data_IF_696495598855
#
_entry.id   IF_696495598855
#
_cell.length_a   1.000
_cell.length_b   1.000
_cell.length_c   1.000
_cell.angle_alpha   90.00
_cell.angle_beta   90.00
_cell.angle_gamma   90.00
#
_symmetry.space_group_name_H-M   'P 1'
#
loop_
_entity.id
_entity.type
_entity.pdbx_description
1 polymer ?
#
# COMPACT_ATOMS: atom_id res chain seq x y z
N UNK A 1 18.65 -18.78 -52.81
CA UNK A 1 18.96 -17.49 -53.00
C UNK A 1 18.77 -16.52 -51.98
N UNK A 2 19.10 -15.61 -51.47
CA UNK A 2 19.08 -14.85 -50.37
C UNK A 2 19.94 -13.44 -50.76
N UNK A 3 18.54 -12.53 -50.53
CA UNK A 3 19.20 -10.90 -50.78
C UNK A 3 18.61 -9.97 -49.78
N UNK A 4 19.59 -9.85 -48.52
CA UNK A 4 19.04 -8.88 -47.80
C UNK A 4 19.26 -7.69 -48.45
N UNK A 5 18.46 -6.66 -48.01
CA UNK A 5 18.26 -5.52 -48.23
C UNK A 5 19.16 -4.31 -47.39
N UNK A 6 19.61 -3.57 -47.52
CA UNK A 6 20.76 -2.64 -46.20
C UNK A 6 20.47 -1.62 -47.01
N UNK A 7 19.16 -0.52 -46.58
CA UNK A 7 19.23 0.86 -46.88
C UNK A 7 20.52 2.14 -46.14
N UNK A 8 20.97 2.81 -46.88
CA UNK A 8 22.40 3.31 -47.07
C UNK A 8 22.31 5.21 -46.40
N UNK A 9 23.50 4.90 -45.04
CA UNK A 9 22.63 6.66 -44.05
C UNK A 9 23.95 7.11 -44.43
N UNK A 10 23.26 8.33 -45.41
CA UNK A 10 24.05 9.29 -46.39
C UNK A 10 23.21 10.81 -46.51
N UNK A 11 22.20 11.26 -46.26
CA UNK A 11 21.52 12.17 -46.13
C UNK A 11 21.11 12.74 -44.78
N UNK A 12 21.82 12.91 -43.73
CA UNK A 12 21.32 14.10 -42.78
C UNK A 12 22.62 15.27 -42.78
N UNK A 13 21.83 16.28 -42.51
CA UNK A 13 22.96 17.49 -42.38
C UNK A 13 22.37 17.96 -41.33
N UNK A 14 23.69 18.14 -40.42
CA UNK A 14 24.08 18.28 -39.16
C UNK A 14 23.82 20.22 -39.10
N UNK A 15 23.11 20.82 -38.78
CA UNK A 15 23.24 22.31 -38.16
C UNK A 15 23.98 22.66 -37.49
N UNK A 16 25.10 23.41 -38.00
CA UNK A 16 26.32 23.62 -37.33
C UNK A 16 25.66 24.96 -36.53
N UNK A 17 25.84 25.35 -34.74
CA UNK A 17 25.80 26.00 -33.80
C UNK A 17 26.82 26.47 -33.78
N UNK A 18 27.34 27.74 -33.96
CA UNK A 18 28.63 28.57 -33.84
C UNK A 18 29.17 28.67 -32.24
N UNK A 19 29.97 28.20 -31.65
CA UNK A 19 30.23 28.02 -30.15
C UNK A 19 31.35 29.18 -30.47
N UNK A 20 30.99 30.53 -29.45
CA UNK A 20 32.03 31.48 -29.36
C UNK A 20 32.53 31.01 -28.18
N UNK A 21 33.73 31.24 -27.63
CA UNK A 21 34.74 31.60 -26.47
C UNK A 21 35.74 32.11 -27.05
N UNK A 22 36.17 33.39 -26.67
CA UNK A 22 37.55 34.22 -26.72
C UNK A 22 38.06 34.95 -25.47
N UNK A 23 38.93 35.26 -25.02
CA UNK A 23 39.90 35.13 -24.47
C UNK A 23 40.38 36.10 -23.99
N UNK A 24 40.45 37.01 -22.86
CA UNK A 24 40.99 38.46 -22.30
C UNK A 24 41.56 39.68 -22.85
N UNK A 25 41.74 40.77 -22.55
CA UNK A 25 42.21 41.75 -21.89
C UNK A 25 41.91 42.65 -21.17
N UNK A 26 42.03 42.95 -20.00
CA UNK A 26 42.49 44.28 -19.62
C UNK A 26 41.35 46.10 -19.92
N UNK A 27 41.08 46.41 -18.68
CA UNK A 27 41.54 47.44 -18.35
C UNK A 27 40.15 48.78 -18.62
N UNK A 28 39.89 49.96 -17.65
CA UNK A 28 39.18 51.34 -17.61
C UNK A 28 37.81 51.30 -17.38
N UNK A 29 37.41 52.15 -15.91
CA UNK A 29 36.99 52.68 -15.49
C UNK A 29 35.84 53.24 -16.41
N UNK A 30 34.40 52.99 -16.13
CA UNK A 30 33.59 54.42 -15.14
C UNK A 30 32.12 53.84 -14.93
N UNK A 31 31.40 55.00 -14.32
CA UNK A 31 30.55 54.88 -13.20
C UNK A 31 29.26 55.49 -14.64
N UNK A 32 27.70 54.82 -14.00
CA UNK A 32 26.31 54.62 -14.68
C UNK A 32 25.67 55.89 -15.23
N UNK A 33 24.71 55.73 -16.01
CA UNK A 33 23.50 56.56 -16.15
C UNK A 33 22.24 55.37 -15.78
N UNK A 34 20.99 56.65 -16.02
CA UNK A 34 19.77 56.20 -15.60
C UNK A 34 18.64 56.04 -16.48
N UNK A 35 17.65 55.37 -15.20
CA UNK A 35 16.23 55.36 -16.39
C UNK A 35 15.06 56.20 -16.44
N UNK A 36 13.85 56.36 -17.64
CA UNK A 36 13.28 56.07 -16.71
C UNK A 36 12.15 54.82 -17.84
N UNK A 37 11.26 54.10 -17.15
CA UNK A 37 9.97 54.07 -16.23
C UNK A 37 8.87 54.44 -16.77
N UNK A 38 7.99 54.28 -17.37
CA UNK A 38 6.53 54.63 -17.68
C UNK A 38 5.86 53.44 -18.43
N UNK A 39 4.45 53.02 -18.18
CA UNK A 39 3.29 53.30 -17.70
C UNK A 39 2.20 52.46 -17.56
N UNK A 40 1.12 52.34 -16.76
CA UNK A 40 -0.06 51.42 -16.62
C UNK A 40 -0.64 51.36 -18.06
N UNK A 41 -1.72 50.45 -17.95
CA UNK A 41 -2.99 50.54 -18.97
C UNK A 41 -3.79 49.28 -18.54
N UNK A 42 -5.06 49.27 -18.82
CA UNK A 42 -5.96 48.08 -17.74
C UNK A 42 -6.55 46.79 -18.38
N UNK A 43 -6.45 46.12 -17.29
CA UNK A 43 -7.46 44.60 -17.79
C UNK A 43 -8.83 44.70 -17.77
N UNK A 44 -9.65 44.49 -18.67
CA UNK A 44 -11.01 44.37 -18.42
C UNK A 44 -11.35 42.86 -17.66
N UNK A 45 -12.21 42.92 -16.64
CA UNK A 45 -12.39 41.91 -16.41
C UNK A 45 -14.27 40.79 -16.77
N UNK A 46 -13.52 39.74 -16.40
CA UNK A 46 -15.61 38.79 -16.43
C UNK A 46 -16.42 39.42 -16.04
N UNK A 47 -18.03 38.98 -16.28
CA UNK A 47 -19.32 39.06 -15.96
C UNK A 47 -19.63 38.07 -15.84
N UNK A 48 -20.20 37.87 -14.61
CA UNK A 48 -21.17 36.45 -13.86
C UNK A 48 -22.70 36.46 -14.84
N UNK A 49 -22.46 35.06 -15.42
CA UNK A 49 -23.97 34.87 -15.80
C UNK A 49 -24.62 34.24 -14.30
N UNK A 50 -26.10 34.91 -13.92
CA UNK A 50 -27.18 35.04 -13.32
C UNK A 50 -27.82 33.68 -13.73
N UNK A 51 -27.72 32.74 -13.08
CA UNK A 51 -29.46 31.68 -12.78
C UNK A 51 -30.09 31.56 -11.80
N UNK A 52 -31.25 32.14 -11.66
CA UNK A 52 -32.68 32.54 -10.48
C UNK A 52 -33.00 31.17 -10.65
N UNK A 53 -33.39 30.41 -9.64
CA UNK A 53 -34.46 29.41 -9.41
C UNK A 53 -34.91 29.68 -7.91
N UNK A 54 -35.85 30.00 -7.16
CA UNK A 54 -36.74 29.60 -6.03
C UNK A 54 -36.09 29.28 -4.69
N UNK A 55 -36.19 29.71 -3.55
CA UNK A 55 -36.90 29.37 -2.67
C UNK A 55 -37.81 28.41 -2.54
N UNK A 56 -38.34 27.80 -1.42
CA UNK A 56 -38.16 28.30 -0.11
C UNK A 56 -38.70 26.88 1.13
N UNK A 57 -38.86 27.18 2.18
CA UNK A 57 -37.99 26.99 3.08
C UNK A 57 -38.71 25.76 4.77
N UNK A 58 -37.64 25.18 5.26
CA UNK A 58 -38.16 24.90 7.09
C UNK A 58 -38.63 24.03 7.76
N UNK A 59 -38.05 23.01 7.93
CA UNK A 59 -37.90 22.86 9.78
C UNK A 59 -39.29 22.59 10.43
N UNK A 60 -39.13 21.62 11.15
CA UNK A 60 -40.09 20.93 12.89
C UNK A 60 -39.30 19.82 13.04
N UNK A 61 -39.62 19.78 13.84
CA UNK A 61 -38.87 19.15 15.23
C UNK A 61 -39.52 17.25 15.75
N UNK A 62 -39.29 16.36 16.40
CA UNK A 62 -39.41 15.10 16.77
C UNK A 62 -40.66 15.18 17.73
N UNK A 63 -41.33 13.44 18.24
CA UNK A 63 -41.32 12.21 17.77
C UNK A 63 -42.16 11.48 18.34
N UNK A 64 -42.33 10.23 19.09
CA UNK A 64 -41.57 9.05 18.38
C UNK A 64 -42.32 7.70 18.49
N UNK A 65 -41.91 6.67 17.92
CA UNK A 65 -42.58 4.88 18.60
C UNK A 65 -44.00 4.70 18.05
N UNK A 66 -44.07 3.16 17.84
CA UNK A 66 -43.35 2.06 17.75
C UNK A 66 -43.28 1.04 16.56
N UNK A 67 -42.47 -0.23 16.86
CA UNK A 67 -42.11 -1.17 15.44
C UNK A 67 -43.64 -1.53 14.72
N UNK A 68 -43.30 -1.88 13.45
CA UNK A 68 -44.39 -3.18 12.98
C UNK A 68 -43.20 -4.31 12.46
N UNK A 69 -44.24 -5.39 12.12
CA UNK A 69 -43.44 -6.64 12.12
C UNK A 69 -43.46 -7.21 10.29
N UNK A 70 -42.51 -8.38 10.11
CA UNK A 70 -42.36 -8.76 8.75
C UNK A 70 -43.76 -9.50 8.56
N UNK A 71 -44.19 -9.61 7.27
CA UNK A 71 -45.45 -10.01 6.95
C UNK A 71 -45.19 -12.11 6.39
N UNK A 72 -46.62 -12.97 6.54
CA UNK A 72 -46.49 -14.34 6.76
C UNK A 72 -45.85 -14.81 4.97
N UNK A 73 -45.32 -15.46 5.03
CA UNK A 73 -45.42 -16.57 4.04
C UNK A 73 -46.76 -17.35 3.37
N UNK A 74 -46.79 -17.38 1.85
CA UNK A 74 -47.78 -17.98 1.61
C UNK A 74 -47.25 -19.01 0.52
N UNK A 75 -48.29 -20.25 0.48
CA UNK A 75 -47.48 -21.01 0.28
C UNK A 75 -48.88 -21.55 -0.87
N UNK A 76 -48.98 -21.37 -2.08
CA UNK A 76 -49.51 -22.01 -2.53
C UNK A 76 -49.46 -22.96 -4.52
N UNK A 77 -50.10 -23.76 -4.75
CA UNK A 77 -49.23 -24.60 -5.85
C UNK A 77 -49.37 -23.92 -7.27
N UNK A 78 -48.92 -24.47 -8.09
CA UNK A 78 -49.27 -24.62 -9.80
C UNK A 78 -50.49 -23.90 -10.91
N UNK A 79 -49.80 -22.95 -11.61
CA UNK A 79 -50.44 -23.04 -12.82
C UNK A 79 -50.10 -23.14 -13.50
N UNK A 80 -50.25 -23.65 -15.00
CA UNK A 80 -49.38 -23.83 -16.51
C UNK A 80 -49.41 -23.10 -17.33
N UNK A 81 -48.43 -22.69 -18.23
CA UNK A 81 -48.51 -22.51 -19.96
C UNK A 81 -47.31 -21.51 -19.66
N UNK A 82 -47.07 -21.62 -21.18
CA UNK A 82 -46.38 -20.63 -22.23
C UNK A 82 -44.90 -19.64 -21.43
N UNK A 83 -44.05 -20.20 -21.96
CA UNK A 83 -42.83 -19.48 -22.50
C UNK A 83 -42.68 -19.27 -24.08
N UNK A 84 -41.57 -18.39 -24.31
CA UNK A 84 -40.16 -18.45 -23.82
C UNK A 84 -38.99 -17.39 -24.01
N UNK A 85 -38.21 -17.17 -23.69
CA UNK A 85 -37.36 -16.43 -24.39
C UNK A 85 -35.62 -16.86 -23.76
N UNK A 86 -34.93 -17.72 -24.35
CA UNK A 86 -33.95 -18.19 -23.87
C UNK A 86 -32.77 -17.34 -24.09
N UNK A 87 -31.79 -17.21 -23.06
CA UNK A 87 -30.65 -16.62 -22.80
C UNK A 87 -29.47 -17.82 -23.49
N UNK A 88 -28.31 -17.63 -24.43
CA UNK A 88 -27.32 -19.05 -24.51
C UNK A 88 -26.88 -19.39 -23.72
N UNK A 89 -26.44 -20.63 -23.65
CA UNK A 89 -26.14 -21.56 -22.49
C UNK A 89 -24.82 -21.60 -22.68
N UNK A 90 -23.76 -21.35 -22.20
CA UNK A 90 -22.28 -21.88 -22.55
C UNK A 90 -21.94 -23.37 -22.76
N UNK A 91 -21.87 -23.39 -23.88
CA UNK A 91 -22.07 -24.58 -24.51
C UNK A 91 -20.00 -25.35 -24.08
N UNK A 92 -19.55 -24.54 -23.19
CA UNK A 92 -17.99 -24.95 -23.60
C UNK A 92 -17.52 -25.96 -22.02
N UNK A 93 -18.53 -26.24 -21.17
CA UNK A 93 -18.40 -26.79 -19.89
C UNK A 93 -19.17 -28.49 -20.15
N UNK A 94 -20.05 -28.49 -20.81
CA UNK A 94 -20.15 -29.65 -20.65
C UNK A 94 -20.75 -30.31 -22.34
N UNK A 95 -20.29 -30.34 -22.99
CA UNK A 95 -20.09 -31.04 -24.23
C UNK A 95 -19.89 -32.67 -24.77
N UNK A 96 -20.61 -33.19 -25.03
CA UNK A 96 -21.07 -34.42 -25.23
C UNK A 96 -20.54 -35.88 -24.53
N UNK A 97 -21.74 -36.64 -24.55
CA UNK A 97 -21.33 -37.99 -24.13
C UNK A 97 -22.61 -37.97 -23.05
N UNK A 98 -23.41 -38.07 -22.52
CA UNK A 98 -23.95 -37.94 -21.37
C UNK A 98 -26.04 -38.35 -21.85
N UNK A 99 -26.12 -38.48 -23.08
CA UNK A 99 -28.02 -39.45 -23.45
C UNK A 99 -27.79 -39.89 -23.62
N UNK A 100 -27.01 -41.28 -23.26
CA UNK A 100 -27.99 -42.80 -23.26
C UNK A 100 -27.77 -43.44 -22.15
N UNK A 101 -28.65 -43.06 -20.93
CA UNK A 101 -28.75 -43.70 -19.86
C UNK A 101 -29.98 -42.69 -19.21
N UNK A 102 -30.49 -41.98 -19.78
CA UNK A 102 -31.69 -41.31 -18.77
C UNK A 102 -33.02 -42.00 -19.12
N UNK A 103 -33.46 -42.80 -19.88
CA UNK A 103 -34.64 -43.03 -20.07
C UNK A 103 -35.03 -44.60 -19.10
N UNK A 104 -33.91 -44.79 -18.34
CA UNK A 104 -34.69 -45.87 -16.84
C UNK A 104 -35.05 -45.08 -15.52
N UNK A 105 -36.22 -44.66 -15.87
CA UNK A 105 -37.52 -43.91 -15.34
C UNK A 105 -37.05 -44.54 -13.82
N UNK A 106 -36.59 -44.51 -12.74
CA UNK A 106 -36.38 -45.46 -11.57
C UNK A 106 -37.99 -45.16 -10.69
N UNK A 107 -38.35 -46.88 -10.88
CA UNK A 107 -39.43 -46.92 -10.19
C UNK A 107 -39.56 -47.08 -8.74
N UNK A 108 -40.29 -45.95 -7.99
CA UNK A 108 -40.54 -45.54 -6.70
C UNK A 108 -41.89 -46.60 -6.04
N UNK A 109 -42.33 -46.39 -7.04
CA UNK A 109 -43.43 -47.34 -6.56
C UNK A 109 -43.86 -49.09 -6.27
N UNK A 110 -42.62 -49.46 -7.04
CA UNK A 110 -42.25 -50.90 -7.21
C UNK A 110 -41.86 -50.93 -5.75
N UNK A 111 -40.42 -49.97 -6.07
CA UNK A 111 -39.61 -50.25 -4.76
C UNK A 111 -40.76 -49.93 -3.28
N UNK A 112 -41.59 -49.33 -3.28
CA UNK A 112 -42.30 -48.99 -2.21
C UNK A 112 -43.21 -50.07 -1.66
N UNK A 113 -44.01 -50.82 -2.63
CA UNK A 113 -44.19 -52.06 -2.59
C UNK A 113 -43.49 -53.39 -1.92
N UNK A 114 -41.97 -53.56 -2.00
CA UNK A 114 -41.27 -54.26 -1.71
C UNK A 114 -41.33 -54.03 0.46
N UNK A 115 -41.68 -52.90 0.32
CA UNK A 115 -41.32 -51.94 2.43
C UNK A 115 -42.94 -52.46 3.32
N UNK A 116 -43.03 -54.41 3.01
CA UNK A 116 -44.61 -53.95 3.98
C UNK A 116 -43.75 -53.31 5.72
N UNK A 117 -44.20 -51.74 6.04
CA UNK A 117 -43.89 -51.76 7.38
C UNK A 117 -44.86 -52.01 7.79
N UNK A 118 -46.36 -52.52 7.75
CA UNK A 118 -46.96 -53.52 9.08
C UNK A 118 -46.41 -54.62 9.58
N UNK A 119 -45.55 -55.72 9.19
CA UNK A 119 -44.59 -56.61 9.30
C UNK A 119 -43.44 -56.12 10.45
N UNK A 120 -43.37 -54.93 10.11
CA UNK A 120 -42.11 -54.20 10.65
C UNK A 120 -42.24 -53.84 11.68
N UNK A 121 -43.80 -52.85 11.51
CA UNK A 121 -44.21 -52.57 12.92
C UNK A 121 -44.60 -53.60 14.01
N UNK A 122 -45.31 -54.81 13.29
CA UNK A 122 -45.31 -55.67 14.34
C UNK A 122 -44.05 -56.37 15.05
N UNK A 123 -43.07 -56.19 14.59
CA UNK A 123 -41.93 -57.12 14.37
C UNK A 123 -41.38 -56.25 16.01
N UNK A 124 -41.50 -54.66 15.46
CA UNK A 124 -41.31 -53.96 17.14
C UNK A 124 -42.46 -53.97 18.13
N UNK A 125 -43.43 -53.81 17.83
CA UNK A 125 -44.42 -53.89 18.87
C UNK A 125 -43.86 -55.62 19.78
N UNK A 126 -44.03 -56.64 19.26
CA UNK A 126 -43.27 -57.92 19.75
C UNK A 126 -42.21 -58.16 20.55
N UNK A 127 -41.16 -56.87 20.37
CA UNK A 127 -39.86 -56.65 21.27
C UNK A 127 -39.86 -55.52 22.11
N UNK A 128 -41.10 -55.06 22.44
CA UNK A 128 -41.67 -53.69 22.92
C UNK A 128 -42.36 -54.22 24.28
N UNK A 129 -41.32 -54.52 25.48
CA UNK A 129 -42.06 -54.33 26.87
C UNK A 129 -40.84 -55.03 27.57
N UNK A 130 -39.27 -54.90 27.89
CA UNK A 130 -38.83 -55.51 28.24
C UNK A 130 -37.19 -54.53 28.74
N UNK A 131 -36.96 -54.61 30.08
CA UNK A 131 -35.49 -53.86 30.17
C UNK A 131 -34.37 -54.31 29.21
N UNK A 132 -33.92 -53.05 27.86
CA UNK A 132 -33.33 -53.68 27.09
C UNK A 132 -31.61 -54.10 27.60
N UNK A 133 -31.68 -54.61 28.25
CA UNK A 133 -29.83 -54.96 28.06
C UNK A 133 -29.35 -55.11 27.04
N UNK A 134 -28.38 -54.02 26.64
CA UNK A 134 -27.67 -54.20 25.58
C UNK A 134 -26.67 -55.03 25.79
N UNK A 135 -27.14 -56.11 25.00
CA UNK A 135 -26.42 -57.31 24.64
C UNK A 135 -25.35 -56.90 23.40
N UNK A 136 -24.04 -56.23 23.55
CA UNK A 136 -22.86 -56.22 23.24
C UNK A 136 -22.26 -57.47 22.75
N UNK A 137 -21.90 -58.10 21.63
CA UNK A 137 -20.80 -58.59 21.09
C UNK A 137 -19.57 -58.02 21.19
N UNK A 138 -18.50 -58.35 21.96
CA UNK A 138 -17.28 -57.90 22.81
C UNK A 138 -16.20 -57.37 21.60
N UNK A 139 -15.87 -56.05 21.97
CA UNK A 139 -14.81 -55.97 21.70
C UNK A 139 -14.43 -54.61 22.23
N UNK A 140 -14.42 -54.52 23.89
CA UNK A 140 -14.22 -53.25 24.24
C UNK A 140 -12.73 -52.79 24.30
N UNK A 141 -12.30 -52.28 23.28
CA UNK A 141 -11.12 -51.71 22.71
C UNK A 141 -10.71 -50.58 21.99
N UNK A 142 -11.81 -50.77 21.13
CA UNK A 142 -11.30 -49.20 20.25
C UNK A 142 -12.09 -48.17 20.70
N UNK A 143 -11.32 -47.06 20.86
CA UNK A 143 -11.71 -46.17 21.43
C UNK A 143 -12.61 -44.93 20.20
N UNK A 144 -13.49 -44.79 20.76
CA UNK A 144 -14.64 -43.98 19.55
C UNK A 144 -14.16 -42.77 19.65
N UNK A 145 -13.05 -42.58 18.73
CA UNK A 145 -12.33 -41.27 18.41
C UNK A 145 -13.01 -39.95 18.11
N UNK A 146 -13.19 -39.31 18.62
CA UNK A 146 -13.74 -37.71 18.52
C UNK A 146 -13.36 -37.21 17.49
N UNK A 147 -13.77 -36.36 16.80
CA UNK A 147 -13.68 -35.88 15.56
C UNK A 147 -12.11 -35.09 15.48
N UNK A 148 -11.37 -34.52 16.55
CA UNK A 148 -10.53 -34.28 16.72
C UNK A 148 -8.83 -35.20 17.26
N UNK A 149 -9.55 -36.37 17.05
CA UNK A 149 -8.39 -37.36 17.99
C UNK A 149 -7.78 -38.14 17.11
N UNK A 150 -7.74 -38.12 15.90
CA UNK A 150 -6.88 -38.50 14.06
C UNK A 150 -6.57 -36.94 13.60
N UNK A 151 -6.86 -35.95 14.21
CA UNK A 151 -6.49 -35.34 13.26
C UNK A 151 -5.16 -34.11 14.12
N UNK A 152 -3.90 -34.65 12.77
CA UNK A 152 -3.11 -34.55 13.06
C UNK A 152 -3.09 -32.93 12.88
N UNK A 153 -2.62 -32.42 14.06
CA UNK A 153 -2.19 -30.31 14.56
C UNK A 153 -1.45 -30.14 12.79
N UNK A 154 -1.81 -29.54 12.13
CA UNK A 154 -1.41 -29.35 10.96
C UNK A 154 -0.27 -28.46 11.34
N UNK A 155 1.06 -28.71 11.28
CA UNK A 155 1.76 -27.85 11.31
C UNK A 155 1.87 -26.68 10.56
N UNK A 156 1.92 -25.25 11.00
CA UNK A 156 1.37 -24.32 9.80
C UNK A 156 2.40 -24.41 8.55
N UNK A 157 2.08 -24.09 7.58
CA UNK A 157 3.40 -24.41 6.02
C UNK A 157 3.80 -23.24 6.15
N UNK A 158 4.84 -22.84 6.60
CA UNK A 158 5.87 -22.07 6.58
C UNK A 158 6.22 -22.10 5.42
N UNK A 159 5.73 -20.82 4.65
CA UNK A 159 6.25 -20.43 3.39
C UNK A 159 7.21 -19.77 2.74
N UNK A 160 8.19 -20.16 3.40
CA UNK A 160 8.95 -19.94 3.15
C UNK A 160 10.35 -19.36 2.19
N UNK A 161 9.67 -18.72 1.00
CA UNK A 161 10.34 -18.52 0.17
C UNK A 161 11.60 -17.40 -0.32
N UNK A 162 12.01 -16.42 0.86
CA UNK A 162 13.17 -15.56 0.55
C UNK A 162 13.98 -16.17 1.45
N UNK A 163 15.04 -16.76 1.21
CA UNK A 163 16.39 -17.07 2.02
C UNK A 163 17.49 -16.08 1.97
N UNK A 164 17.83 -15.54 3.47
CA UNK A 164 19.29 -14.40 3.69
C UNK A 164 20.32 -15.43 3.55
N UNK A 165 21.47 -15.13 3.45
CA UNK A 165 22.71 -15.60 3.83
C UNK A 165 22.79 -15.27 5.24
N UNK A 166 22.67 -14.10 6.14
CA UNK A 166 22.83 -14.34 6.94
C UNK A 166 21.43 -13.52 8.02
N UNK A 167 21.37 -14.26 9.28
CA UNK A 167 19.86 -13.67 9.78
C UNK A 167 19.93 -12.44 10.31
N UNK A 168 18.90 -11.24 9.94
CA UNK A 168 19.18 -9.93 9.93
C UNK A 168 18.36 -9.96 11.07
N UNK A 169 18.17 -11.00 12.18
CA UNK A 169 17.31 -10.67 13.71
C UNK A 169 15.94 -10.74 14.26
N UNK A 170 15.04 -10.97 13.17
CA UNK A 170 13.65 -10.84 12.90
C UNK A 170 13.16 -11.25 11.60
N UNK A 171 12.20 -12.16 11.80
CA UNK A 171 11.00 -12.45 10.94
C UNK A 171 10.00 -11.67 10.60
N UNK A 172 9.34 -11.65 9.61
CA UNK A 172 7.97 -11.18 9.11
C UNK A 172 7.34 -11.65 8.66
N UNK A 173 5.84 -12.16 8.71
CA UNK A 173 5.12 -12.78 7.50
C UNK A 173 4.10 -11.69 6.87
N UNK A 174 3.80 -11.99 5.66
CA UNK A 174 2.84 -11.21 4.61
C UNK A 174 1.11 -11.50 5.27
N UNK A 175 0.37 -11.20 4.90
CA UNK A 175 -1.52 -11.45 5.16
C UNK A 175 -1.46 -12.47 4.83
N UNK A 176 -0.68 -12.93 3.66
CA UNK A 176 -0.49 -14.50 3.18
C UNK A 176 0.38 -15.89 3.72
N UNK A 177 1.10 -15.45 4.73
CA UNK A 177 1.51 -16.26 5.21
C UNK A 177 2.93 -16.42 4.80
N UNK A 178 3.32 -15.64 3.61
CA UNK A 178 4.87 -15.58 3.18
C UNK A 178 5.92 -15.30 4.71
N UNK A 179 6.76 -15.78 4.61
CA UNK A 179 7.86 -15.20 5.56
C UNK A 179 8.68 -14.42 4.54
N UNK A 180 9.01 -13.02 5.37
CA UNK A 180 10.16 -12.27 4.76
C UNK A 180 10.95 -12.11 5.61
N UNK A 181 12.14 -12.12 5.67
CA UNK A 181 13.33 -12.35 7.11
C UNK A 181 13.88 -10.98 6.95
N UNK A 182 14.36 -10.28 7.90
CA UNK A 182 14.88 -8.49 8.12
C UNK A 182 16.36 -9.23 7.25
N UNK A 183 16.68 -7.94 6.77
CA UNK A 183 18.49 -7.86 6.63
C UNK A 183 19.03 -7.29 7.52
N UNK A 184 20.48 -7.41 7.68
CA UNK A 184 21.27 -6.96 8.15
C UNK A 184 21.74 -5.00 7.27
N UNK A 185 21.62 -4.09 7.83
CA UNK A 185 21.78 -2.57 7.03
C UNK A 185 23.17 -2.40 6.27
N UNK A 186 24.10 -3.49 5.94
CA UNK A 186 25.00 -3.84 5.25
C UNK A 186 24.54 -4.67 4.61
N UNK A 187 24.36 -5.96 4.26
CA UNK A 187 23.44 -6.57 3.31
C UNK A 187 22.09 -5.66 2.87
N UNK A 188 21.63 -4.49 3.45
CA UNK A 188 20.68 -3.86 2.54
C UNK A 188 21.90 -3.00 1.58
N UNK A 189 22.42 -1.84 2.23
CA UNK A 189 23.42 -1.07 1.70
C UNK A 189 23.83 -1.61 0.62
N UNK A 190 24.49 -3.15 0.94
CA UNK A 190 25.15 -3.70 -0.57
C UNK A 190 24.10 -4.17 -1.73
N UNK A 191 23.12 -4.67 -0.88
CA UNK A 191 21.90 -5.15 -2.63
C UNK A 191 21.89 -3.57 -3.15
N UNK A 192 21.89 -2.34 -2.62
CA UNK A 192 20.83 -1.19 -3.37
C UNK A 192 22.24 -0.43 -3.82
N UNK A 193 23.39 -1.00 -3.84
CA UNK A 193 24.73 -0.85 -4.46
C UNK A 193 24.89 -1.25 -6.03
N UNK A 194 24.88 -3.14 -5.17
CA UNK A 194 24.55 -3.55 -6.70
C UNK A 194 23.78 -3.72 -7.39
N UNK A 195 22.52 -3.24 -7.17
CA UNK A 195 20.84 -2.58 -7.85
C UNK A 195 21.37 -1.45 -8.66
N UNK A 196 22.55 -0.58 -8.54
CA UNK A 196 22.69 0.95 -9.23
C UNK A 196 23.94 0.01 -10.41
N UNK A 197 24.78 -0.61 -9.54
CA UNK A 197 26.11 -1.25 -10.35
C UNK A 197 24.85 -2.09 -12.25
N UNK A 198 24.11 -2.55 -11.60
CA UNK A 198 23.09 -3.28 -13.21
C UNK A 198 22.12 -2.37 -13.23
N UNK A 199 22.29 -0.66 -13.08
CA UNK A 199 21.80 0.17 -14.03
C UNK A 199 19.98 0.79 -13.26
N UNK A 200 19.78 0.46 -12.12
CA UNK A 200 19.03 0.92 -11.29
C UNK A 200 19.22 1.94 -10.60
N UNK A 201 19.79 2.81 -11.01
CA UNK A 201 20.42 4.56 -10.41
C UNK A 201 19.02 5.39 -9.23
N UNK A 202 20.25 5.53 -8.25
CA UNK A 202 19.37 6.29 -7.06
C UNK A 202 18.08 7.05 -7.76
N UNK A 203 18.03 7.66 -8.47
CA UNK A 203 17.17 8.74 -8.78
C UNK A 203 15.86 7.28 -9.58
N UNK A 204 16.33 6.74 -9.73
CA UNK A 204 15.03 5.62 -10.50
C UNK A 204 14.49 4.94 -9.07
N UNK A 205 14.95 4.54 -7.86
CA UNK A 205 14.88 4.51 -6.48
C UNK A 205 14.08 5.29 -6.02
N UNK A 206 14.56 6.68 -5.91
CA UNK A 206 13.44 7.65 -5.44
C UNK A 206 12.46 7.80 -5.74
N UNK A 207 12.05 7.84 -7.44
CA UNK A 207 10.82 8.43 -7.52
C UNK A 207 9.83 6.74 -7.38
N UNK A 208 10.31 5.44 -7.91
CA UNK A 208 9.68 4.62 -7.47
C UNK A 208 8.78 4.44 -6.18
N UNK A 209 10.03 5.06 -5.09
CA UNK A 209 9.90 5.19 -3.66
C UNK A 209 8.91 5.98 -3.41
N UNK A 210 9.23 6.95 -4.01
CA UNK A 210 8.00 8.22 -4.23
C UNK A 210 6.65 7.98 -4.43
N UNK A 211 6.36 7.10 -5.29
CA UNK A 211 5.04 6.97 -6.20
C UNK A 211 4.36 5.92 -5.04
N UNK A 212 5.43 4.79 -4.34
CA UNK A 212 5.08 3.56 -3.76
C UNK A 212 4.42 4.35 -2.21
N UNK A 213 5.28 5.19 -1.92
CA UNK A 213 5.03 5.90 -0.40
C UNK A 213 3.47 6.38 -0.59
N UNK A 214 3.73 7.46 -1.28
CA UNK A 214 2.68 8.42 -1.74
C UNK A 214 0.95 7.47 -2.34
N UNK A 215 1.35 6.28 -2.82
CA UNK A 215 -0.25 5.35 -2.53
C UNK A 215 -0.29 5.17 -1.70
N UNK A 216 0.54 4.77 -0.71
CA UNK A 216 0.55 4.51 0.94
C UNK A 216 -0.39 5.35 1.51
N UNK A 217 0.14 6.64 1.48
CA UNK A 217 -0.24 7.80 1.91
C UNK A 217 -1.94 8.29 2.03
N UNK A 218 -1.91 8.26 0.26
CA UNK A 218 -3.34 8.39 0.10
C UNK A 218 -4.22 7.62 0.66
N UNK A 219 -3.79 6.36 0.83
CA UNK A 219 -4.70 5.32 1.39
C UNK A 219 -4.91 5.30 2.64
N UNK A 220 -4.00 5.94 3.54
CA UNK A 220 -4.17 6.67 4.80
C UNK A 220 -4.82 7.92 5.02
N UNK A 221 -4.60 8.53 4.15
CA UNK A 221 -6.01 9.63 4.28
C UNK A 221 -6.99 9.62 3.71
N UNK A 222 -7.51 8.32 4.04
CA UNK A 222 -8.83 8.12 3.09
C UNK A 222 -9.45 7.77 1.97
N UNK A 223 -8.22 7.60 0.91
CA UNK A 223 -8.30 6.82 -0.01
C UNK A 223 -9.33 8.05 -1.15
N UNK A 224 -9.91 7.19 -2.11
CA UNK A 224 -10.82 7.72 -3.45
C UNK A 224 -12.25 8.43 -2.63
N UNK A 225 -12.55 7.99 -1.26
CA UNK A 225 -13.69 8.85 -0.52
C UNK A 225 -13.34 10.06 -0.06
N UNK A 226 -12.32 10.29 0.17
CA UNK A 226 -11.37 11.69 0.83
C UNK A 226 -10.92 12.43 -0.81
N UNK A 227 -10.10 11.93 -1.39
CA UNK A 227 -9.85 12.90 -2.30
C UNK A 227 -10.49 12.54 -4.03
N UNK A 228 -11.58 12.53 -3.86
CA UNK A 228 -12.41 12.65 -5.02
C UNK A 228 -12.44 13.97 -5.25
N UNK A 229 -11.86 14.24 -6.92
CA UNK A 229 -12.48 15.75 -7.41
C UNK A 229 -13.29 16.56 -7.36
N UNK A 230 -14.33 15.84 -6.90
CA UNK A 230 -16.73 16.20 -6.10
C UNK A 230 -16.10 16.75 -5.34
N UNK A 231 -15.68 16.11 -4.43
CA UNK A 231 -15.60 16.54 -2.99
C UNK A 231 -15.11 17.99 -2.93
N UNK A 232 -15.81 18.78 -2.36
CA UNK A 232 -15.58 20.20 -1.55
C UNK A 232 -15.21 20.57 -0.62
N UNK A 233 -14.87 19.30 0.29
CA UNK A 233 -14.43 19.12 1.50
C UNK A 233 -13.00 19.95 1.61
N UNK A 234 -12.14 20.26 2.68
CA UNK A 234 -10.56 20.34 3.09
C UNK A 234 -9.94 19.37 2.77
N UNK A 235 -8.88 19.74 1.87
CA UNK A 235 -8.08 19.11 1.08
C UNK A 235 -6.87 18.44 2.50
N UNK A 236 -6.71 17.24 2.56
CA UNK A 236 -5.67 17.36 3.65
C UNK A 236 -4.52 17.54 3.34
N UNK A 237 -4.22 17.70 4.91
CA UNK A 237 -2.91 18.93 4.88
C UNK A 237 -1.67 17.50 5.45
N UNK A 238 -0.59 17.35 4.84
CA UNK A 238 0.34 16.95 5.18
C UNK A 238 1.76 17.19 5.70
N UNK A 239 2.27 17.23 6.84
CA UNK A 239 3.64 17.82 6.55
C UNK A 239 4.82 16.28 6.65
N UNK A 240 5.84 16.97 6.03
CA UNK A 240 6.79 16.00 5.89
C UNK A 240 7.98 16.70 6.51
N UNK A 241 9.12 15.58 7.47
CA UNK A 241 9.66 16.02 8.12
C UNK A 241 10.88 15.31 7.87
N UNK A 242 12.20 15.95 6.80
CA UNK A 242 12.75 15.59 6.32
C UNK A 242 14.89 16.02 6.70
N UNK A 243 15.66 15.13 6.80
CA UNK A 243 16.72 15.58 7.13
C UNK A 243 17.70 15.52 5.65
N UNK A 244 18.99 15.60 5.87
CA UNK A 244 19.72 16.22 4.38
C UNK A 244 20.53 14.99 4.11
N UNK A 245 19.67 13.93 3.50
CA UNK A 245 19.92 13.25 3.16
C UNK A 245 19.20 12.19 1.98
N UNK A 246 19.65 10.98 1.92
CA UNK A 246 18.53 9.69 1.04
C UNK A 246 17.66 9.47 1.34
N UNK A 247 17.10 9.43 2.95
CA UNK A 247 16.00 8.92 3.69
C UNK A 247 14.70 10.49 3.15
N UNK A 248 15.55 11.37 3.33
CA UNK A 248 14.92 12.60 3.25
C UNK A 248 14.36 13.00 2.10
N UNK A 249 15.36 12.52 1.11
CA UNK A 249 15.20 12.89 -0.72
C UNK A 249 13.85 11.81 -1.10
N UNK A 250 13.89 10.36 -0.14
CA UNK A 250 12.81 10.18 -0.37
C UNK A 250 11.35 10.26 -0.01
N UNK A 251 11.39 11.54 1.29
CA UNK A 251 10.25 12.39 1.37
C UNK A 251 10.09 13.07 0.82
N UNK A 252 10.81 13.64 0.31
CA UNK A 252 10.49 14.83 -0.61
C UNK A 252 10.31 14.26 -2.04
N UNK A 253 10.25 13.34 -2.56
CA UNK A 253 9.86 12.61 -3.67
C UNK A 253 8.42 11.78 -3.71
N UNK A 254 8.38 11.52 -1.93
CA UNK A 254 6.81 10.95 -1.69
C UNK A 254 5.72 11.95 -1.63
N UNK A 255 6.69 13.70 -1.34
CA UNK A 255 6.12 15.02 -0.94
C UNK A 255 5.31 15.27 -2.06
N UNK A 256 6.31 15.26 -3.06
CA UNK A 256 5.72 15.78 -4.58
C UNK A 256 4.86 15.29 -5.57
N UNK A 257 4.47 13.51 -5.20
CA UNK A 257 3.30 13.39 -5.32
C UNK A 257 2.37 13.47 -4.85
N UNK A 258 2.08 13.42 -3.64
CA UNK A 258 1.13 13.86 -2.65
C UNK A 258 0.25 15.07 -3.11
N UNK A 259 1.04 16.11 -3.15
CA UNK A 259 1.12 17.31 -3.72
C UNK A 259 0.32 17.45 -5.43
N UNK A 260 1.13 16.93 -6.18
CA UNK A 260 0.43 16.44 -7.49
C UNK A 260 -1.06 15.90 -7.60
N UNK A 261 -1.42 15.17 -6.05
CA UNK A 261 -2.69 14.59 -5.93
C UNK A 261 -3.45 15.33 -4.83
N UNK A 262 -3.34 16.70 -5.38
CA UNK A 262 -3.82 18.15 -4.46
C UNK A 262 -3.95 17.75 -2.62
N UNK A 263 -3.14 16.87 -2.67
CA UNK A 263 -3.29 17.19 -1.00
C UNK A 263 -2.05 18.41 -0.58
N UNK A 264 -2.54 19.13 0.40
CA UNK A 264 -1.58 20.13 1.21
C UNK A 264 -0.26 19.92 1.38
N UNK A 265 0.59 19.75 1.34
CA UNK A 265 2.17 19.53 1.65
C UNK A 265 2.94 20.74 1.92
N UNK A 266 3.49 20.23 3.43
CA UNK A 266 4.01 21.59 4.15
C UNK A 266 5.65 20.16 4.15
N UNK A 267 6.58 21.06 3.95
CA UNK A 267 7.91 20.25 3.76
C UNK A 267 9.11 21.00 4.76
N UNK A 268 9.23 20.66 5.88
CA UNK A 268 10.46 21.03 6.47
C UNK A 268 11.81 20.60 6.59
N UNK A 269 12.42 21.23 5.69
CA UNK A 269 13.57 20.84 5.87
C UNK A 269 14.91 22.01 6.50
N UNK A 270 15.54 21.52 7.28
CA UNK A 270 16.82 22.72 7.92
C UNK A 270 17.81 23.36 6.69
N UNK A 271 18.37 23.83 7.28
CA UNK A 271 19.43 24.56 6.49
C UNK A 271 20.87 24.06 6.83
N UNK A 272 21.26 23.47 5.63
CA UNK A 272 22.91 23.13 5.85
C UNK A 272 23.81 23.34 5.15
N UNK A 273 25.03 23.77 4.65
CA UNK A 273 26.25 23.58 4.17
C UNK A 273 26.34 23.23 3.27
N UNK A 274 26.26 21.90 3.25
CA UNK A 274 26.12 20.95 2.20
C UNK A 274 25.10 19.67 1.66
N UNK A 275 24.32 20.30 0.71
CA UNK A 275 23.24 18.95 0.44
C UNK A 275 23.54 18.07 -0.60
N UNK A 276 22.63 17.00 0.05
CA UNK A 276 23.33 15.50 -1.12
C UNK A 276 22.38 16.03 -2.64
N UNK A 277 23.03 15.86 -3.62
CA UNK A 277 22.69 16.07 -4.92
C UNK A 277 21.66 15.48 -5.31
N UNK A 278 21.24 14.50 -5.03
CA UNK A 278 19.72 13.90 -4.93
C UNK A 278 18.58 14.41 -4.41
N UNK A 279 19.28 15.19 -3.18
CA UNK A 279 18.04 15.94 -2.66
C UNK A 279 17.78 17.25 -3.14
N UNK A 280 18.64 17.98 -3.85
CA UNK A 280 18.64 18.73 -4.04
C UNK A 280 17.58 19.15 -5.73
N UNK A 281 18.20 17.43 -6.63
CA UNK A 281 17.02 17.33 -7.68
C UNK A 281 15.71 17.31 -7.19
N UNK A 282 15.25 16.85 -6.23
CA UNK A 282 14.03 16.18 -5.79
C UNK A 282 12.99 17.80 -5.20
N UNK A 283 14.05 18.43 -4.28
CA UNK A 283 13.69 19.59 -4.34
C UNK A 283 13.28 20.60 -4.83
N UNK A 284 14.15 20.82 -6.63
CA UNK A 284 13.68 21.33 -7.39
C UNK A 284 12.28 21.03 -8.36
N UNK A 285 12.40 19.70 -7.88
CA UNK A 285 11.03 18.76 -8.20
C UNK A 285 9.65 19.36 -7.67
N UNK A 286 9.87 19.32 -6.46
CA UNK A 286 9.27 19.78 -5.06
C UNK A 286 8.50 21.27 -5.21
N UNK A 287 9.57 21.86 -5.69
CA UNK A 287 8.97 23.42 -6.16
C UNK A 287 7.93 23.66 -7.56
N UNK A 288 8.34 22.72 -8.03
CA UNK A 288 7.29 22.98 -9.27
C UNK A 288 5.77 21.90 -9.17
N UNK A 289 5.94 21.28 -7.94
CA UNK A 289 4.61 20.71 -7.44
C UNK A 289 3.87 21.58 -6.69
N UNK A 290 4.02 23.02 -6.65
CA UNK A 290 3.59 23.96 -5.67
C UNK A 290 3.46 23.50 -3.64
N UNK A 291 4.43 22.26 -3.62
CA UNK A 291 4.41 22.29 -2.26
C UNK A 291 5.60 23.33 -1.62
N UNK A 292 4.46 23.42 -0.41
CA UNK A 292 5.26 24.42 0.68
C UNK A 292 6.66 24.26 1.28
N UNK A 293 7.89 24.57 1.28
CA UNK A 293 8.89 24.24 1.67
C UNK A 293 9.50 25.14 3.31
N UNK A 294 9.69 25.16 4.54
CA UNK A 294 10.23 25.22 5.44
C UNK A 294 11.34 25.00 6.11
N UNK A 295 11.84 26.30 6.42
CA UNK A 295 13.73 25.89 7.33
C UNK A 295 13.16 25.89 9.11
N UNK A 296 12.14 26.12 9.48
CA UNK A 296 11.75 26.51 10.93
C UNK A 296 10.44 25.96 11.34
N UNK A 297 10.68 25.08 12.01
CA UNK A 297 8.93 24.19 13.17
C UNK A 297 8.46 25.42 13.42
N UNK A 298 8.70 26.42 13.89
CA UNK A 298 7.73 27.76 13.84
C UNK A 298 6.73 28.36 12.76
N UNK A 299 6.95 27.74 11.52
CA UNK A 299 6.42 27.70 10.52
C UNK A 299 5.71 26.95 9.65
N UNK A 300 5.95 25.66 10.55
CA UNK A 300 4.67 24.67 11.05
C UNK A 300 3.45 24.67 11.25
N UNK A 301 2.03 24.21 11.12
CA UNK A 301 0.74 23.96 11.84
C UNK A 301 1.09 24.14 12.99
N UNK A 302 0.19 24.60 13.68
CA UNK A 302 -0.05 24.84 15.48
C UNK A 302 -1.21 23.51 15.31
N UNK A 303 -2.13 23.95 14.75
CA UNK A 303 -3.48 23.00 14.33
C UNK A 303 -2.80 21.18 13.94
N UNK A 304 -3.65 20.68 14.69
CA UNK A 304 -3.32 19.04 14.09
C UNK A 304 -3.56 18.48 12.76
N UNK A 305 -2.30 18.25 11.69
CA UNK A 305 -2.38 17.78 10.66
C UNK A 305 -3.16 16.16 10.26
N UNK A 306 -3.15 16.06 9.23
CA UNK A 306 -3.83 14.68 8.93
C UNK A 306 -2.87 13.34 8.67
N UNK A 307 -2.00 13.59 8.53
CA UNK A 307 -0.49 13.13 8.36
C UNK A 307 0.83 13.52 8.55
N UNK A 308 1.77 12.82 9.10
CA UNK A 308 3.10 13.42 9.46
C UNK A 308 3.81 12.00 8.99
N UNK A 309 4.84 12.86 7.76
CA UNK A 309 5.34 11.88 7.49
C UNK A 309 7.32 11.74 7.58
N UNK A 310 7.77 11.07 8.58
CA UNK A 310 8.88 10.95 8.68
C UNK A 310 10.09 10.41 8.71
N UNK A 311 11.07 11.32 7.97
CA UNK A 311 12.15 11.24 7.58
C UNK A 311 13.21 12.09 7.95
N UNK A 312 13.25 12.14 9.13
CA UNK A 312 13.95 13.03 9.87
C UNK A 312 15.77 12.38 10.02
N UNK A 313 15.76 10.66 9.98
CA UNK A 313 17.21 10.18 10.43
C UNK A 313 17.41 8.96 9.28
N UNK A 314 18.85 9.03 9.48
CA UNK A 314 19.37 8.35 8.38
C UNK A 314 20.02 6.61 9.05
N UNK A 315 20.79 6.10 8.28
CA UNK A 315 21.05 4.90 8.38
C UNK A 315 22.71 4.87 8.67
N UNK A 316 23.36 6.24 8.39
CA UNK A 316 24.77 6.28 8.25
C UNK A 316 25.24 7.58 9.41
N UNK A 317 24.85 8.67 10.23
CA UNK A 317 24.68 9.37 10.63
C UNK A 317 24.09 9.62 12.13
N UNK A 318 24.40 8.81 12.58
CA UNK A 318 23.47 8.64 14.32
C UNK A 318 23.33 10.32 14.86
N UNK A 319 24.30 10.89 14.84
CA UNK A 319 24.76 12.39 15.50
C UNK A 319 23.20 13.43 14.91
N UNK A 320 23.32 12.89 13.95
CA UNK A 320 21.74 14.33 13.47
C UNK A 320 20.77 13.88 14.89
N UNK A 321 20.71 12.97 15.86
CA UNK A 321 19.39 13.33 16.33
C UNK A 321 20.01 13.58 17.58
N UNK A 322 21.28 14.12 17.96
CA UNK A 322 21.79 15.23 18.88
C UNK A 322 21.65 16.78 18.73
N UNK A 323 21.29 17.10 16.81
CA UNK A 323 21.34 18.18 16.72
C UNK A 323 19.91 19.02 17.49
N UNK A 324 19.73 20.50 17.69
CA UNK A 324 19.08 21.60 18.04
C UNK A 324 17.83 21.15 17.14
N UNK A 325 17.76 21.08 15.81
CA UNK A 325 17.00 21.38 14.92
C UNK A 325 15.34 19.68 15.06
N UNK A 326 16.78 18.62 14.82
CA UNK A 326 16.01 17.67 15.26
C UNK A 326 15.30 16.91 16.19
N UNK A 327 15.91 17.79 17.54
CA UNK A 327 14.96 16.96 18.91
C UNK A 327 13.60 17.81 18.76
N UNK A 328 13.78 19.34 18.21
CA UNK A 328 12.90 19.95 17.84
C UNK A 328 12.06 19.97 17.14
N UNK A 329 12.22 18.91 15.83
CA UNK A 329 10.92 18.71 14.91
C UNK A 329 10.53 17.55 15.15
N UNK A 330 11.45 16.41 16.36
CA UNK A 330 10.96 15.19 16.54
C UNK A 330 9.60 15.17 17.83
N UNK A 331 10.03 16.09 18.58
CA UNK A 331 8.97 17.01 19.59
C UNK A 331 8.13 17.95 19.07
N UNK A 332 8.13 18.43 18.02
CA UNK A 332 6.97 19.19 17.16
C UNK A 332 5.77 17.95 16.50
N UNK A 333 6.68 16.53 15.88
CA UNK A 333 5.64 15.44 15.26
C UNK A 333 4.91 14.78 16.76
N UNK A 334 5.72 14.88 17.86
CA UNK A 334 4.86 13.90 18.84
C UNK A 334 3.88 14.81 19.84
N UNK A 335 4.08 16.03 19.75
CA UNK A 335 2.98 17.34 20.13
C UNK A 335 2.06 17.77 19.14
N UNK A 336 2.04 17.22 17.82
CA UNK A 336 0.78 17.65 17.05
C UNK A 336 -0.48 16.55 17.02
N UNK A 337 -0.30 15.39 17.49
CA UNK A 337 -1.00 14.46 17.71
C UNK A 337 -1.45 13.40 16.42
N UNK A 338 -1.53 14.15 15.37
CA UNK A 338 -1.23 13.67 14.15
C UNK A 338 -0.77 12.09 13.78
N UNK A 339 -0.83 11.09 13.27
CA UNK A 339 -0.50 9.65 12.84
C UNK A 339 1.11 10.40 12.30
N UNK A 340 1.81 9.38 12.44
CA UNK A 340 3.13 9.28 11.82
C UNK A 340 3.73 8.32 11.14
N UNK A 341 3.81 8.63 9.81
CA UNK A 341 4.63 7.34 8.61
C UNK A 341 5.47 7.38 8.94
N UNK A 342 6.48 6.72 9.01
CA UNK A 342 7.70 6.73 8.83
C UNK A 342 8.23 5.84 7.87
N UNK A 343 9.08 6.67 6.61
CA UNK A 343 10.19 5.83 5.57
C UNK A 343 11.14 5.62 5.69
N UNK A 344 11.52 4.43 5.21
CA UNK A 344 13.24 3.95 5.96
C UNK A 344 13.79 4.40 7.16
N UNK A 345 12.93 3.89 7.94
CA UNK A 345 13.43 4.48 9.61
C UNK A 345 14.88 3.19 10.03
N UNK A 346 16.14 4.03 10.47
CA UNK A 346 16.83 3.26 10.81
C UNK A 346 16.59 2.54 12.20
N UNK A 347 17.29 1.48 12.12
CA UNK A 347 17.19 0.60 13.21
C UNK A 347 17.29 0.91 14.52
N UNK A 348 16.71 1.47 15.14
CA UNK A 348 16.58 1.73 16.90
C UNK A 348 16.89 0.68 17.63
N UNK A 349 18.34 0.45 17.92
CA UNK A 349 18.80 -0.80 18.81
C UNK A 349 18.09 -0.63 20.46
N UNK A 350 18.11 -1.18 21.42
CA UNK A 350 18.01 -1.23 22.52
C UNK A 350 18.52 -0.34 23.52
N UNK A 351 19.73 0.20 23.01
CA UNK A 351 20.40 1.17 23.45
C UNK A 351 19.40 2.74 23.40
N UNK A 352 18.51 2.52 23.41
CA UNK A 352 17.35 3.99 24.00
C UNK A 352 17.90 4.30 25.77
N UNK A 353 18.29 3.46 26.30
CA UNK A 353 18.89 3.59 27.50
C UNK A 353 19.67 4.64 27.14
N UNK A 354 19.49 5.97 28.13
CA UNK A 354 20.17 6.99 28.51
C UNK A 354 20.61 8.02 27.64
N UNK A 355 19.89 9.01 26.85
CA UNK A 355 20.68 10.36 26.16
C UNK A 355 20.28 10.62 24.90
N UNK A 356 19.97 9.37 24.37
CA UNK A 356 19.72 9.91 23.29
C UNK A 356 18.02 10.95 23.35
N UNK A 357 18.20 11.69 22.39
CA UNK A 357 17.05 12.50 22.28
C UNK A 357 15.49 12.24 22.12
N UNK A 358 14.17 12.82 21.83
CA UNK A 358 13.06 12.42 21.38
C UNK A 358 13.35 11.52 20.42
N UNK A 359 12.96 9.99 20.29
CA UNK A 359 12.19 9.41 19.14
C UNK A 359 11.11 10.35 18.57
N UNK A 360 10.55 9.92 17.01
CA UNK A 360 9.63 10.12 16.46
C UNK A 360 8.56 8.73 16.83
N UNK A 361 7.76 8.55 17.61
CA UNK A 361 7.19 7.45 17.60
C UNK A 361 6.09 7.13 16.44
N UNK A 362 6.43 6.01 15.23
CA UNK A 362 5.37 5.72 14.11
C UNK A 362 4.70 5.23 14.62
N UNK A 363 3.27 5.23 13.97
CA UNK A 363 1.96 4.78 13.47
C UNK A 363 2.50 3.49 12.48
N UNK A 364 3.08 3.61 11.61
CA UNK A 364 3.20 2.86 10.91
C UNK A 364 4.65 3.28 10.02
N UNK A 365 5.57 2.16 9.59
CA UNK A 365 6.50 2.11 9.16
C UNK A 365 6.57 1.56 7.58
N UNK A 366 7.45 2.20 6.55
CA UNK A 366 7.67 1.93 5.27
C UNK A 366 9.23 1.15 5.11
N UNK A 367 9.37 -0.11 4.83
CA UNK A 367 10.35 -0.84 4.56
C UNK A 367 10.79 -0.69 3.18
N UNK A 368 12.05 -0.69 2.55
CA UNK A 368 12.11 -0.39 0.99
C UNK A 368 13.30 -1.44 0.76
N UNK A 369 12.30 -2.67 -0.47
CA UNK A 369 13.04 -4.02 -0.67
C UNK A 369 12.62 -5.09 -0.05
N UNK A 370 13.48 -5.16 1.18
CA UNK A 370 13.30 -5.99 2.09
C UNK A 370 13.35 -5.03 3.46
N UNK A 371 12.90 -5.75 4.54
CA UNK A 371 12.87 -5.10 5.94
C UNK A 371 13.88 -5.02 6.71
N UNK A 372 14.63 -4.19 7.35
CA UNK A 372 15.27 -4.08 8.67
C UNK A 372 14.41 -4.70 9.51
N UNK A 373 15.64 -4.70 10.61
CA UNK A 373 14.93 -5.88 12.11
C UNK A 373 14.28 -4.43 12.93
N UNK A 374 13.39 -3.98 12.56
CA UNK A 374 12.83 -2.57 13.14
C UNK A 374 12.15 -2.62 14.62
N UNK A 375 13.03 -1.98 15.33
CA UNK A 375 11.97 -2.00 17.08
C UNK A 375 10.52 -2.05 16.95
N UNK A 376 9.95 -2.10 18.35
CA UNK A 376 8.61 -1.94 18.77
C UNK A 376 8.34 -0.37 18.35
N UNK A 377 8.93 0.39 18.65
CA UNK A 377 8.19 1.93 18.22
C UNK A 377 8.43 2.23 17.27
N UNK A 378 8.54 1.74 15.91
CA UNK A 378 8.23 1.52 14.22
C UNK A 378 6.62 1.24 14.21
N UNK A 379 5.96 1.00 15.24
CA UNK A 379 4.58 0.74 14.66
C UNK A 379 3.72 -0.47 13.96
N UNK A 380 3.33 -0.29 12.63
CA UNK A 380 3.24 -1.49 11.80
C UNK A 380 3.56 -1.48 10.91
N UNK A 381 4.58 -2.84 10.33
CA UNK A 381 5.37 -2.35 9.34
C UNK A 381 4.32 -2.67 7.91
N UNK A 382 5.33 -2.09 7.02
CA UNK A 382 4.96 -2.24 5.65
C UNK A 382 5.99 -2.95 5.08
N UNK A 383 6.25 -2.89 3.91
CA UNK A 383 7.17 -3.15 2.93
C UNK A 383 6.90 -3.05 1.57
N UNK A 384 8.02 -1.88 0.80
CA UNK A 384 7.41 -1.34 -0.41
C UNK A 384 8.33 -2.09 -1.66
N UNK A 385 7.99 -2.89 -2.36
CA UNK A 385 8.77 -2.97 -3.73
C UNK A 385 9.32 -1.83 -4.23
N UNK A 386 10.41 -1.62 -4.45
CA UNK A 386 11.62 -0.30 -5.03
C UNK A 386 12.19 -0.69 -6.50
N UNK A 387 11.59 -2.15 -7.09
CA UNK A 387 11.84 -2.70 -8.57
C UNK A 387 12.75 -3.46 -8.49
N UNK A 388 13.55 -4.33 -7.55
CA UNK A 388 14.39 -4.49 -7.51
C UNK A 388 14.84 -6.26 -8.65
N UNK A 389 15.25 -6.23 -9.06
CA UNK A 389 15.20 -7.82 -10.12
C UNK A 389 15.94 -9.35 -9.10
N UNK A 390 15.49 -9.89 -9.70
CA UNK A 390 15.52 -11.83 -8.94
C UNK A 390 17.00 -11.99 -8.88
N UNK A 391 17.97 -11.33 -9.72
CA UNK A 391 18.98 -11.44 -10.13
C UNK A 391 20.31 -10.88 -9.22
N UNK A 392 19.63 -9.42 -8.66
CA UNK A 392 20.30 -8.52 -8.22
C UNK A 392 19.98 -9.30 -6.74
N UNK A 393 19.28 -9.88 -6.18
CA UNK A 393 18.83 -10.34 -4.85
C UNK A 393 20.36 -11.58 -4.92
N UNK A 394 20.17 -12.60 -5.69
CA UNK A 394 21.18 -13.34 -6.18
C UNK A 394 22.46 -12.99 -6.04
N UNK A 395 23.07 -12.16 -6.76
CA UNK A 395 24.32 -11.74 -6.87
C UNK A 395 25.34 -11.19 -5.10
N UNK A 396 23.75 -10.86 -3.92
CA UNK A 396 24.46 -10.61 -2.89
C UNK A 396 23.76 -11.87 -2.05
N UNK A 397 23.40 -12.97 -2.36
CA UNK A 397 23.48 -14.37 -1.74
C UNK A 397 22.37 -14.66 -1.24
N UNK A 398 21.29 -13.94 -1.85
CA UNK A 398 19.73 -13.98 -1.43
C UNK A 398 18.75 -14.97 -2.42
N UNK A 399 18.00 -15.62 -2.02
CA UNK A 399 17.69 -16.51 -2.63
C UNK A 399 16.23 -15.81 -2.31
N UNK A 400 15.90 -15.09 -3.58
CA UNK A 400 14.46 -14.31 -3.63
C UNK A 400 13.04 -14.53 -4.60
N UNK A 401 11.91 -14.59 -4.04
CA UNK A 401 10.94 -14.46 -4.71
C UNK A 401 10.39 -13.48 -4.29
N UNK A 402 9.53 -13.09 -5.02
CA UNK A 402 8.33 -11.81 -4.82
C UNK A 402 7.90 -11.79 -3.44
N UNK A 403 7.53 -11.49 -2.38
CA UNK A 403 6.09 -11.23 -1.98
C UNK A 403 5.37 -10.55 -1.62
N UNK A 404 5.39 -9.89 -2.34
CA UNK A 404 4.15 -9.12 -3.21
C UNK A 404 2.78 -8.97 -3.65
N UNK A 405 2.71 -10.44 -4.46
CA UNK A 405 2.33 -10.21 -4.97
C UNK A 405 1.89 -9.58 -6.11
N UNK A 406 0.04 -9.15 -6.72
CA UNK A 406 0.03 -8.02 -7.21
C UNK A 406 -0.17 -6.44 -6.89
N UNK A 407 0.71 -6.27 -5.42
CA UNK A 407 0.76 -5.12 -4.64
C UNK A 407 2.04 -4.41 -4.81
N UNK A 408 2.30 -3.44 -4.78
CA UNK A 408 3.60 -2.72 -4.83
C UNK A 408 3.63 -2.17 -3.16
N UNK A 409 2.78 -2.21 -2.17
CA UNK A 409 2.96 -1.79 -0.72
C UNK A 409 2.29 -3.27 -0.22
N UNK A 410 2.63 -3.62 0.54
CA UNK A 410 2.14 -5.23 1.43
C UNK A 410 2.10 -4.75 3.40
N UNK A 411 1.62 -5.06 4.25
CA UNK A 411 1.51 -4.98 5.35
C UNK A 411 2.64 -6.37 6.03
N UNK A 412 3.80 -6.14 6.92
CA UNK A 412 4.52 -6.51 7.72
C UNK A 412 3.62 -7.24 9.10
N UNK A 413 3.52 -8.28 9.44
CA UNK A 413 3.18 -8.69 10.90
C UNK A 413 4.79 -9.45 11.23
N UNK A 414 4.27 -9.22 12.80
CA UNK A 414 5.79 -10.38 13.47
C UNK A 414 5.60 -11.65 12.86
N UNK A 415 6.27 -12.43 12.81
CA UNK A 415 6.21 -13.75 12.32
C UNK A 415 6.07 -15.07 13.70
#
# INVERSE_FOLDING_TARGET
>A
MQKKIAMDIKDLKILDIPNVRGAMNNNTEAKPSTLPAEDKGPVPMSAPITILRRGTPLNSKAAPQPPIQPPPRRNSTRSSSTGPLSRPKDDYCFGDGTEESLDTDFDFEGNLALFDKAAVFSQMERHGNGPRQRTTPGNPSAPCYRHNENVLEAQPVVYRRITVPQYGGKEYCTDSGLVVPSVSYELHKRLLRVSEEHGISLERRLEVTGVCACQMALTLLGGPNRLNPKNVHQRPTVVLLCGPHVQGAQGVSCGRHLANHEVEVILFLPNFVKIQEALTHELSLFGRAWGKQVSSIRDLPVSPVDLVINCLDCHENPHLREQPWYRAAAEWANQNRAPVLSIDPPVTGQSQAQGQGPAVEAKWSLCLGLPLALGEGAGRVYLCDVGLPRQVFLAVGINYLSPFGCKFVVPLHSA
#
